data_IF_242798280917
#
_entry.id   IF_242798280917
#
_cell.length_a   1.000
_cell.length_b   1.000
_cell.length_c   1.000
_cell.angle_alpha   90.00
_cell.angle_beta   90.00
_cell.angle_gamma   90.00
#
_symmetry.space_group_name_H-M   'P 1'
#
loop_
_entity.id
_entity.type
_entity.pdbx_description
1 polymer ?
#
# COMPACT_ATOMS: atom_id res chain seq x y z
N UNK A 1 22.86 1.31 3.02
CA UNK A 1 23.12 0.07 2.63
C UNK A 1 23.04 0.01 1.34
N UNK A 2 23.86 -0.08 0.20
CA UNK A 2 23.03 -0.85 -0.98
C UNK A 2 23.33 -2.25 -1.29
N UNK A 3 22.72 -2.87 -1.85
CA UNK A 3 23.01 -4.22 -2.16
C UNK A 3 22.82 -4.32 -3.38
N UNK A 4 23.65 -5.24 -4.10
CA UNK A 4 23.46 -5.44 -5.70
C UNK A 4 23.31 -6.65 -5.97
N UNK A 5 22.55 -6.62 -7.31
CA UNK A 5 22.21 -7.81 -8.28
C UNK A 5 22.13 -7.52 -9.55
N UNK A 6 22.83 -8.58 -10.09
CA UNK A 6 22.61 -8.63 -11.58
C UNK A 6 22.00 -9.34 -12.08
N UNK A 7 21.74 -8.21 -13.42
CA UNK A 7 20.13 -9.18 -14.22
C UNK A 7 20.72 -9.31 -15.70
N UNK A 8 20.25 -10.30 -15.99
CA UNK A 8 20.21 -10.56 -17.53
C UNK A 8 18.94 -10.56 -18.42
N UNK A 9 19.44 -9.51 -19.47
CA UNK A 9 18.44 -9.51 -20.59
C UNK A 9 18.74 -10.49 -21.51
N UNK A 10 17.08 -11.48 -21.65
CA UNK A 10 17.87 -12.59 -22.92
C UNK A 10 16.87 -12.07 -24.12
N UNK A 11 15.98 -10.62 -24.29
CA UNK A 11 15.54 -9.84 -24.78
C UNK A 11 16.56 -8.99 -25.10
N UNK A 12 16.84 -8.81 -26.56
CA UNK A 12 17.90 -7.76 -26.63
C UNK A 12 17.35 -6.58 -27.29
N UNK A 13 16.08 -6.42 -27.60
CA UNK A 13 14.68 -5.22 -28.06
C UNK A 13 14.82 -5.00 -26.71
N UNK A 14 14.08 -5.67 -25.93
CA UNK A 14 13.82 -4.73 -24.20
C UNK A 14 15.10 -4.42 -23.50
N UNK A 15 16.31 -5.29 -24.13
CA UNK A 15 17.92 -4.19 -23.17
C UNK A 15 17.91 -3.05 -24.42
N UNK A 16 17.55 -2.92 -25.44
CA UNK A 16 18.24 -1.83 -26.43
C UNK A 16 16.67 -0.51 -25.73
N UNK A 17 15.77 -1.05 -25.80
CA UNK A 17 14.63 0.08 -25.60
C UNK A 17 14.56 0.71 -24.20
N UNK A 18 15.03 -0.34 -22.76
CA UNK A 18 15.52 0.34 -21.72
C UNK A 18 16.64 1.77 -21.89
N UNK A 19 17.57 1.13 -22.46
CA UNK A 19 18.84 1.84 -22.84
C UNK A 19 18.52 3.24 -23.45
N UNK A 20 17.17 3.42 -24.61
CA UNK A 20 16.93 4.52 -25.09
C UNK A 20 16.06 5.32 -24.35
N UNK A 21 15.54 4.31 -23.39
CA UNK A 21 14.33 5.36 -21.83
C UNK A 21 15.30 5.98 -21.34
N UNK A 22 16.92 5.06 -20.86
CA UNK A 22 16.84 5.32 -19.97
C UNK A 22 18.32 6.87 -20.15
N UNK A 23 18.48 6.90 -21.50
CA UNK A 23 19.04 8.16 -22.13
C UNK A 23 17.73 9.18 -21.95
N UNK A 24 16.30 9.05 -22.72
CA UNK A 24 15.84 10.12 -22.93
C UNK A 24 15.36 10.76 -21.70
N UNK A 25 14.98 9.91 -20.72
CA UNK A 25 15.20 10.45 -19.31
C UNK A 25 16.08 11.03 -18.16
N UNK A 26 17.26 11.13 -19.21
CA UNK A 26 18.25 11.62 -18.51
C UNK A 26 18.76 10.51 -16.87
N UNK A 27 18.42 9.62 -16.92
CA UNK A 27 18.36 8.56 -15.51
C UNK A 27 19.02 7.95 -15.96
N UNK A 28 19.49 6.69 -15.25
CA UNK A 28 20.38 5.50 -15.10
C UNK A 28 19.19 4.82 -15.43
N UNK A 29 20.09 2.88 -16.41
CA UNK A 29 18.73 2.33 -16.48
C UNK A 29 18.06 1.54 -15.05
N UNK A 30 19.31 1.33 -13.89
CA UNK A 30 18.99 0.81 -12.61
C UNK A 30 18.04 1.54 -12.02
N UNK A 31 17.45 3.17 -12.24
CA UNK A 31 16.51 3.20 -11.45
C UNK A 31 15.31 3.24 -11.93
N UNK A 32 14.98 2.44 -13.66
CA UNK A 32 13.77 2.51 -14.31
C UNK A 32 13.42 1.07 -13.85
N UNK A 33 14.44 -0.15 -13.80
CA UNK A 33 14.39 -1.28 -13.67
C UNK A 33 13.72 -1.11 -12.05
N UNK A 34 14.19 -0.25 -10.91
CA UNK A 34 13.68 -0.40 -9.45
C UNK A 34 12.50 -0.06 -9.35
N UNK A 35 12.39 1.09 -10.55
CA UNK A 35 10.56 1.44 -10.23
C UNK A 35 9.64 0.25 -11.01
N UNK A 36 10.10 -0.26 -12.03
CA UNK A 36 9.67 -1.44 -13.04
C UNK A 36 9.36 -2.45 -11.76
N UNK A 37 10.10 -3.08 -11.12
CA UNK A 37 10.43 -4.28 -10.09
C UNK A 37 9.55 -3.83 -9.06
N UNK A 38 9.33 -2.20 -8.35
CA UNK A 38 8.71 -2.25 -7.05
C UNK A 38 7.23 -1.68 -7.60
N UNK A 39 6.46 -1.75 -9.03
CA UNK A 39 5.47 -1.70 -9.11
C UNK A 39 4.69 -3.25 -9.61
N UNK A 40 5.60 -4.12 -10.45
CA UNK A 40 5.26 -5.09 -10.21
C UNK A 40 4.94 -6.07 -8.70
N UNK A 41 6.04 -5.70 -8.19
CA UNK A 41 5.80 -5.96 -6.69
C UNK A 41 4.48 -5.55 -6.14
N UNK A 42 4.33 -4.42 -5.80
CA UNK A 42 2.77 -3.62 -5.66
C UNK A 42 1.73 -3.87 -5.90
N UNK A 43 1.39 -4.01 -6.99
CA UNK A 43 0.69 -4.86 -8.08
C UNK A 43 0.08 -5.91 -7.73
N UNK A 44 1.35 -7.12 -7.65
CA UNK A 44 1.16 -8.60 -6.91
C UNK A 44 0.30 -8.61 -5.62
N UNK A 45 0.83 -7.23 -4.60
CA UNK A 45 0.75 -7.45 -3.34
C UNK A 45 -1.32 -7.00 -3.02
N UNK A 46 -1.53 -5.86 -4.59
CA UNK A 46 -2.84 -5.80 -4.29
C UNK A 46 -3.90 -7.30 -4.92
N UNK A 47 -3.27 -8.26 -6.35
CA UNK A 47 -3.79 -8.85 -5.99
C UNK A 47 -3.93 -9.88 -5.26
N UNK A 48 -3.20 -9.89 -4.08
CA UNK A 48 -3.18 -11.20 -2.58
C UNK A 48 -4.13 -10.95 -2.29
N UNK A 49 -4.26 -8.99 -1.69
CA UNK A 49 -5.23 -8.93 -1.30
C UNK A 49 -6.44 -8.62 -1.51
N UNK A 50 -6.85 -8.61 -2.97
CA UNK A 50 -8.59 -8.55 -3.20
C UNK A 50 -9.37 -10.06 -2.36
N UNK A 51 -9.23 -10.79 -2.46
CA UNK A 51 -9.05 -12.10 -1.95
C UNK A 51 -9.10 -11.88 -0.29
N UNK A 52 -8.44 -11.41 0.52
CA UNK A 52 -8.68 -11.18 1.72
C UNK A 52 -10.05 -9.64 1.77
N UNK A 53 -9.84 -8.76 1.20
CA UNK A 53 -10.97 -7.37 0.87
C UNK A 53 -12.60 -8.65 0.71
N UNK A 54 -13.18 -9.27 -0.53
CA UNK A 54 -13.89 -10.02 -0.62
C UNK A 54 -14.30 -10.89 0.65
N UNK A 55 -13.25 -11.61 1.25
CA UNK A 55 -13.88 -12.53 2.03
C UNK A 55 -14.48 -11.40 3.27
N UNK A 56 -13.68 -10.52 3.72
CA UNK A 56 -14.11 -9.49 4.68
C UNK A 56 -15.44 -8.65 4.40
N UNK A 57 -15.44 -8.15 3.47
CA UNK A 57 -17.11 -7.70 2.69
C UNK A 57 -18.09 -8.56 2.65
N UNK A 58 -17.91 -9.77 2.53
CA UNK A 58 -18.72 -10.66 2.72
C UNK A 58 -19.22 -11.13 3.83
N UNK A 59 -18.05 -11.40 5.00
CA UNK A 59 -18.41 -11.62 6.35
C UNK A 59 -19.50 -9.78 7.05
N UNK A 60 -19.10 -8.64 6.64
CA UNK A 60 -19.48 -7.45 6.70
C UNK A 60 -21.25 -7.59 6.53
N UNK A 61 -21.35 -8.19 4.96
CA UNK A 61 -22.31 -8.80 4.43
C UNK A 61 -23.57 -9.75 5.10
N UNK A 62 -22.97 -10.27 5.97
CA UNK A 62 -23.60 -11.30 6.56
C UNK A 62 -24.06 -10.62 8.05
N UNK A 63 -22.91 -10.30 8.64
CA UNK A 63 -23.48 -9.73 10.06
C UNK A 63 -23.82 -8.61 10.11
N UNK A 64 -24.98 -8.21 9.12
CA UNK A 64 -25.66 -6.86 8.80
C UNK A 64 -24.93 -5.72 8.87
N UNK A 65 -23.62 -5.64 8.41
CA UNK A 65 -22.77 -4.13 8.25
C UNK A 65 -23.25 -2.71 8.11
N UNK A 66 -22.51 -1.96 8.25
CA UNK A 66 -23.73 -0.80 8.51
C UNK A 66 -22.28 0.26 7.79
N UNK A 67 -22.81 1.07 6.87
CA UNK A 67 -21.84 1.74 5.85
C UNK A 67 -21.00 3.10 6.69
N UNK A 68 -20.10 3.30 6.53
CA UNK A 68 -19.22 3.81 6.70
C UNK A 68 -19.63 5.29 7.76
N UNK A 69 -20.51 6.06 6.95
CA UNK A 69 -20.92 7.31 6.82
C UNK A 69 -21.91 7.08 8.27
N UNK A 70 -22.45 6.35 8.39
CA UNK A 70 -23.40 5.72 9.24
C UNK A 70 -23.02 5.63 10.95
N UNK A 71 -21.77 5.27 11.17
CA UNK A 71 -20.75 4.77 11.75
C UNK A 71 -19.66 5.40 12.51
N UNK A 72 -19.19 6.23 11.39
CA UNK A 72 -17.92 7.43 11.49
C UNK A 72 -18.11 8.18 12.68
N UNK A 73 -19.83 8.89 12.86
CA UNK A 73 -20.18 9.91 14.11
C UNK A 73 -20.43 9.27 15.29
N UNK A 74 -20.23 8.03 15.47
CA UNK A 74 -20.37 7.06 16.65
C UNK A 74 -18.98 6.96 17.27
N UNK A 75 -18.26 6.63 16.01
CA UNK A 75 -17.08 6.36 16.33
C UNK A 75 -16.00 7.50 16.94
N UNK A 76 -16.06 8.84 16.33
CA UNK A 76 -15.69 9.86 16.69
C UNK A 76 -16.07 10.67 17.89
N UNK A 77 -17.03 10.45 18.34
CA UNK A 77 -17.98 10.65 19.92
C UNK A 77 -17.53 9.33 20.76
N UNK A 78 -17.33 8.02 20.38
CA UNK A 78 -16.54 6.96 21.17
C UNK A 78 -14.93 7.66 21.37
N UNK A 79 -14.17 8.11 20.28
CA UNK A 79 -12.49 7.81 20.91
C UNK A 79 -12.52 9.62 21.60
N UNK A 80 -13.27 10.44 21.29
CA UNK A 80 -13.47 11.35 22.47
C UNK A 80 -14.12 11.43 23.26
N UNK A 81 -14.97 10.77 24.00
CA UNK A 81 -14.85 10.09 25.38
C UNK A 81 -14.44 9.31 25.98
N UNK A 82 -13.45 8.47 25.31
CA UNK A 82 -12.45 7.77 25.90
C UNK A 82 -11.24 8.47 26.06
N UNK A 83 -10.66 9.95 25.27
CA UNK A 83 -9.88 11.04 25.36
C UNK A 83 -10.02 11.46 26.58
N UNK A 84 -11.27 11.63 26.95
CA UNK A 84 -11.37 12.87 28.15
C UNK A 84 -11.49 12.11 29.12
N UNK A 85 -11.90 10.35 29.18
CA UNK A 85 -11.76 9.74 30.34
C UNK A 85 -10.23 9.27 30.91
N UNK A 86 -9.46 9.51 29.67
CA UNK A 86 -7.96 8.88 29.57
C UNK A 86 -7.31 10.33 30.37
N UNK A 87 -7.76 11.23 29.76
CA UNK A 87 -7.32 13.11 30.35
C UNK A 87 -7.68 13.07 31.72
N UNK A 88 -8.96 12.66 32.28
CA UNK A 88 -9.38 13.28 33.48
C UNK A 88 -8.64 11.86 34.91
N UNK A 89 -7.52 10.85 34.25
CA UNK A 89 -7.00 10.14 34.93
C UNK A 89 -5.43 10.38 35.08
N UNK A 90 -5.24 11.16 34.52
CA UNK A 90 -4.11 11.70 34.71
C UNK A 90 -3.81 13.46 35.45
N UNK A 91 -3.95 13.90 36.10
CA UNK A 91 -3.86 14.59 36.77
C UNK A 91 -4.55 14.41 38.78
N UNK A 92 -3.72 13.80 39.59
CA UNK A 92 -4.19 13.73 40.75
C UNK A 92 -2.61 13.56 41.15
N UNK A 93 -1.93 14.72 41.43
CA UNK A 93 -0.77 15.21 42.00
C UNK A 93 -1.44 15.19 43.49
#
# INVERSE_FOLDING_TARGET
MSRRMTVVFHDEELYTELKVEAARRHTAASNIITDAVREWLERREDAELLPVIEAARAEWKQKGGRPWSEVEPELGEAVAVRERSTGAKGVQA
#
